data_IF_471834087065
#
_entry.id   IF_471834087065
#
_cell.length_a   1.000
_cell.length_b   1.000
_cell.length_c   1.000
_cell.angle_alpha   90.00
_cell.angle_beta   90.00
_cell.angle_gamma   90.00
#
_symmetry.space_group_name_H-M   'P 1'
#
loop_
_entity.id
_entity.type
_entity.pdbx_description
1 polymer ?
#
# COMPACT_ATOMS: atom_id res chain seq x y z
N UNK A 1 -17.46 3.32 21.46
CA UNK A 1 -16.75 4.27 20.62
C UNK A 1 -15.90 3.15 19.48
N UNK A 2 -15.71 2.61 20.04
CA UNK A 2 -15.00 1.35 19.38
C UNK A 2 -15.83 0.78 17.93
N UNK A 3 -17.17 1.30 18.68
CA UNK A 3 -18.22 0.13 17.20
C UNK A 3 -17.84 0.89 16.21
N UNK A 4 -17.78 2.48 16.14
CA UNK A 4 -18.07 3.40 15.31
C UNK A 4 -16.57 3.39 14.30
N UNK A 5 -15.23 3.29 14.57
CA UNK A 5 -14.11 2.99 14.51
C UNK A 5 -13.94 1.78 13.44
N UNK A 6 -14.40 0.88 14.25
CA UNK A 6 -14.48 -0.51 13.70
C UNK A 6 -15.27 -0.64 12.12
N UNK A 7 -15.85 0.27 12.33
CA UNK A 7 -17.45 0.59 11.12
C UNK A 7 -16.77 0.95 10.04
N UNK A 8 -15.61 2.56 10.22
CA UNK A 8 -14.74 2.91 9.07
C UNK A 8 -13.57 2.04 8.53
N UNK A 9 -12.91 1.31 9.33
CA UNK A 9 -12.29 0.40 8.96
C UNK A 9 -12.69 -0.86 8.10
N UNK A 10 -13.65 -1.35 8.44
CA UNK A 10 -14.22 -2.58 7.77
C UNK A 10 -14.71 -1.76 6.40
N UNK A 11 -15.56 -0.72 6.85
CA UNK A 11 -15.78 0.08 5.24
C UNK A 11 -15.20 0.85 4.29
N UNK A 12 -13.53 0.82 4.39
CA UNK A 12 -12.52 1.56 3.74
C UNK A 12 -12.07 0.57 3.44
N UNK A 13 -11.81 -0.64 4.17
CA UNK A 13 -11.21 -2.13 3.67
C UNK A 13 -11.97 -2.75 2.56
N UNK A 14 -13.30 -2.58 2.81
CA UNK A 14 -14.11 -3.13 1.78
C UNK A 14 -13.86 -2.27 0.20
N UNK A 15 -13.85 -1.14 0.63
CA UNK A 15 -13.75 -0.50 -0.63
C UNK A 15 -12.42 -0.59 -1.58
N UNK A 16 -11.63 -0.48 -0.81
CA UNK A 16 -10.24 -0.68 -1.36
C UNK A 16 -9.53 -2.06 -1.57
N UNK A 17 -10.66 -2.98 -1.06
CA UNK A 17 -10.65 -4.35 -1.61
C UNK A 17 -11.20 -4.29 -3.23
N UNK A 18 -12.51 -4.11 -3.46
CA UNK A 18 -12.62 -3.74 -4.54
C UNK A 18 -11.92 -3.01 -5.35
N UNK A 19 -11.32 -2.46 -5.13
CA UNK A 19 -9.96 -1.80 -6.28
C UNK A 19 -8.73 -2.62 -6.79
N UNK A 20 -8.29 -3.36 -5.65
CA UNK A 20 -7.70 -4.11 -5.74
C UNK A 20 -7.91 -5.23 -6.72
N UNK A 21 -8.56 -5.83 -6.29
CA UNK A 21 -9.55 -7.28 -7.57
C UNK A 21 -9.34 -6.83 -9.01
N UNK A 22 -9.82 -5.45 -8.94
CA UNK A 22 -9.89 -4.63 -10.45
C UNK A 22 -8.56 -5.41 -11.47
N UNK A 23 -7.32 -5.33 -10.72
CA UNK A 23 -6.11 -5.56 -10.92
C UNK A 23 -5.65 -7.59 -11.30
N UNK A 24 -6.77 -7.88 -11.11
CA UNK A 24 -6.47 -10.00 -10.91
C UNK A 24 -6.42 -10.25 -12.30
N UNK A 25 -6.93 -9.72 -13.46
CA UNK A 25 -7.42 -10.20 -15.24
C UNK A 25 -6.06 -9.36 -15.47
N UNK A 26 -5.08 -8.83 -15.02
CA UNK A 26 -4.45 -8.13 -15.61
C UNK A 26 -2.70 -8.53 -14.63
N UNK A 27 -2.81 -9.80 -14.04
CA UNK A 27 -1.48 -10.05 -13.43
C UNK A 27 -1.36 -9.15 -12.27
N UNK A 28 -2.49 -8.71 -11.74
CA UNK A 28 -2.26 -7.61 -10.42
C UNK A 28 -1.35 -6.27 -10.31
N UNK A 29 -0.93 -6.06 -12.10
CA UNK A 29 -0.42 -4.80 -12.38
C UNK A 29 -1.15 -3.46 -12.27
N UNK A 30 -0.67 -2.56 -10.85
CA UNK A 30 -1.44 -1.17 -10.86
C UNK A 30 -1.95 -0.27 -12.07
N UNK A 31 -0.60 -0.17 -13.13
CA UNK A 31 -1.10 0.46 -14.34
C UNK A 31 -1.63 -0.19 -15.31
N UNK A 32 -2.10 -1.07 -15.45
CA UNK A 32 -3.39 -1.64 -16.18
C UNK A 32 -5.03 -0.82 -15.91
N UNK A 33 -5.11 -0.39 -14.17
CA UNK A 33 -6.43 0.38 -14.10
C UNK A 33 -6.42 1.66 -14.88
N UNK A 34 -7.43 2.00 -15.54
CA UNK A 34 -7.83 3.03 -15.91
C UNK A 34 -7.41 3.92 -15.20
N UNK A 35 -8.41 4.72 -14.11
CA UNK A 35 -8.29 5.71 -13.19
C UNK A 35 -6.91 5.74 -12.04
N UNK A 36 -6.82 6.29 -11.72
CA UNK A 36 -5.52 7.09 -10.74
C UNK A 36 -5.99 6.83 -9.33
N UNK A 37 -7.54 6.97 -9.37
CA UNK A 37 -8.10 6.54 -7.99
C UNK A 37 -8.10 5.02 -7.45
N UNK A 38 -8.18 4.17 -8.40
CA UNK A 38 -8.22 2.90 -8.57
C UNK A 38 -6.86 2.49 -8.14
N UNK A 39 -6.16 2.70 -8.67
CA UNK A 39 -4.65 2.34 -8.24
C UNK A 39 -4.19 2.59 -6.81
N UNK A 40 -4.83 3.64 -7.04
CA UNK A 40 -3.93 4.41 -5.37
C UNK A 40 -4.78 3.54 -4.21
N UNK A 41 -6.12 3.54 -4.11
CA UNK A 41 -6.90 2.37 -3.38
C UNK A 41 -6.68 1.06 -3.34
N UNK A 42 -6.04 0.59 -4.45
CA UNK A 42 -5.68 -1.07 -4.47
C UNK A 42 -4.19 -0.49 -3.87
N UNK A 43 -3.09 -0.06 -3.96
CA UNK A 43 -2.08 -0.11 -3.53
C UNK A 43 -2.44 0.67 -1.90
N UNK A 44 -3.10 1.33 -1.30
CA UNK A 44 -3.38 1.44 -0.44
C UNK A 44 -3.81 0.11 0.49
N UNK A 45 -4.69 -0.59 0.12
CA UNK A 45 -5.07 -1.70 0.18
C UNK A 45 -4.10 -3.00 0.79
N UNK A 46 -2.92 -2.94 -0.18
CA UNK A 46 -1.77 -3.84 -0.56
C UNK A 46 -0.82 -3.18 0.68
N UNK A 47 -0.62 -2.20 1.21
CA UNK A 47 0.33 -1.60 2.39
C UNK A 47 -0.31 -1.95 3.35
N UNK A 48 -1.34 -1.69 3.71
CA UNK A 48 -2.30 -1.47 5.00
C UNK A 48 -2.31 -3.60 5.17
N UNK A 49 -2.51 -4.33 4.33
CA UNK A 49 -2.67 -5.79 4.20
C UNK A 49 -1.42 -6.44 4.58
N UNK A 50 -0.04 -5.98 3.79
CA UNK A 50 1.07 -6.10 4.04
C UNK A 50 2.05 -5.79 4.94
N UNK A 51 1.86 -4.59 5.30
CA UNK A 51 2.60 -4.44 6.49
C UNK A 51 2.09 -4.50 7.89
N UNK A 52 0.98 -5.04 7.96
CA UNK A 52 0.11 -4.93 9.26
C UNK A 52 0.84 -6.67 9.68
N UNK A 53 0.50 -7.39 8.49
CA UNK A 53 0.77 -8.86 8.35
C UNK A 53 2.56 -9.18 8.67
N UNK A 54 3.36 -8.70 8.04
CA UNK A 54 4.63 -8.65 7.92
C UNK A 54 5.71 -7.66 7.42
N UNK A 55 5.17 -6.57 7.94
CA UNK A 55 6.11 -5.20 7.87
C UNK A 55 6.13 -4.82 5.91
N UNK A 56 7.28 -3.37 6.06
CA UNK A 56 7.45 -2.84 4.41
C UNK A 56 7.64 -4.22 3.94
N UNK A 57 9.20 -4.82 4.08
CA UNK A 57 9.57 -5.95 2.91
C UNK A 57 8.56 -6.73 2.73
N UNK A 58 7.51 -6.98 3.30
CA UNK A 58 6.24 -8.31 2.55
C UNK A 58 6.06 -7.54 1.78
N UNK A 59 5.17 -5.83 1.98
CA UNK A 59 4.64 -5.72 1.01
C UNK A 59 5.47 -5.38 -0.17
N UNK A 60 7.06 -4.52 -0.25
CA UNK A 60 7.73 -4.91 -1.35
C UNK A 60 7.83 -6.14 -2.31
N UNK A 61 7.85 -7.03 -0.96
CA UNK A 61 8.17 -8.61 -1.89
C UNK A 61 7.08 -8.65 -2.86
N UNK A 62 6.27 -8.68 -2.26
CA UNK A 62 4.80 -8.65 -2.93
C UNK A 62 4.22 -8.41 -4.33
N UNK A 63 4.68 -7.11 -4.20
CA UNK A 63 3.94 -5.97 -4.89
C UNK A 63 4.72 -4.79 -5.86
N UNK A 64 6.00 -4.86 -5.06
CA UNK A 64 7.14 -4.25 -6.15
C UNK A 64 6.87 -2.83 -5.77
N UNK A 65 8.33 -1.83 -6.51
CA UNK A 65 8.16 -0.66 -6.33
C UNK A 65 6.90 0.43 -7.07
N UNK A 66 6.37 -0.86 -8.04
CA UNK A 66 4.80 0.38 -8.62
C UNK A 66 3.97 0.59 -7.32
N UNK A 67 3.37 -0.34 -6.34
CA UNK A 67 2.48 -0.18 -5.58
C UNK A 67 2.91 0.36 -4.56
N UNK A 68 4.42 0.61 -4.30
CA UNK A 68 4.99 1.56 -3.23
C UNK A 68 4.59 3.07 -3.64
N UNK A 69 4.82 3.36 -4.80
CA UNK A 69 4.87 4.43 -5.50
C UNK A 69 3.38 4.92 -5.36
N UNK A 70 2.28 4.55 -5.80
CA UNK A 70 1.26 4.41 -5.80
C UNK A 70 0.57 5.01 -4.49
N UNK A 71 1.07 3.92 -3.48
CA UNK A 71 1.12 4.08 -1.78
C UNK A 71 1.20 5.31 -1.48
N UNK A 72 2.39 5.54 -1.27
CA UNK A 72 3.12 6.72 -0.59
C UNK A 72 2.53 7.91 -1.81
N UNK A 73 2.44 8.37 -2.85
CA UNK A 73 1.50 9.42 -3.23
C UNK A 73 -0.22 9.19 -2.96
N UNK A 74 -0.54 8.57 -2.76
CA UNK A 74 -1.85 8.01 -2.19
C UNK A 74 -2.08 8.88 -0.40
N UNK A 75 -1.32 8.09 0.18
CA UNK A 75 -0.89 8.65 1.74
C UNK A 75 -1.36 10.36 1.62
N UNK A 76 0.30 10.68 0.99
CA UNK A 76 0.25 12.28 1.03
C UNK A 76 -1.15 13.10 0.51
N UNK A 77 -1.76 12.52 -0.58
CA UNK A 77 -2.97 13.28 -0.96
C UNK A 77 -4.29 12.86 0.08
N UNK A 78 -4.54 11.73 0.49
CA UNK A 78 -5.26 12.13 2.04
C UNK A 78 -4.94 12.66 3.53
N UNK A 79 -3.86 12.93 3.24
CA UNK A 79 -3.49 13.31 4.64
C UNK A 79 -2.61 12.96 5.29
N UNK A 80 -2.19 11.35 5.00
CA UNK A 80 -1.53 10.88 6.35
C UNK A 80 -0.16 10.65 5.80
N UNK A 81 0.78 11.99 5.98
CA UNK A 81 1.48 12.45 5.43
C UNK A 81 2.49 11.75 6.61
N UNK A 82 2.72 11.50 7.65
CA UNK A 82 3.48 10.64 8.87
C UNK A 82 3.59 9.46 8.15
N UNK A 83 2.65 8.62 7.82
CA UNK A 83 2.63 7.26 7.29
C UNK A 83 3.21 7.47 6.17
N UNK A 84 3.44 7.88 5.16
CA UNK A 84 3.67 8.01 3.90
C UNK A 84 5.58 8.25 4.72
N UNK A 85 6.15 9.34 5.20
CA UNK A 85 7.31 9.19 5.42
C UNK A 85 7.91 8.08 6.15
N UNK A 86 7.04 7.69 6.25
CA UNK A 86 7.40 6.09 7.44
C UNK A 86 7.70 5.23 6.10
N UNK A 87 6.88 4.62 5.07
CA UNK A 87 7.24 3.99 3.90
C UNK A 87 8.30 4.67 2.96
N UNK A 88 8.30 5.76 3.10
CA UNK A 88 9.80 6.52 1.74
C UNK A 88 10.95 6.03 3.11
N UNK A 89 11.26 6.26 4.06
CA UNK A 89 12.04 6.08 4.82
C UNK A 89 12.59 4.72 4.62
N UNK A 90 11.41 3.18 4.48
CA UNK A 90 11.90 1.79 4.43
C UNK A 90 12.54 2.01 3.04
N UNK A 91 11.48 2.68 2.42
CA UNK A 91 11.91 2.39 0.77
C UNK A 91 13.40 2.86 0.00
N UNK A 92 13.95 4.06 0.31
CA UNK A 92 14.54 4.94 0.63
C UNK A 92 16.19 3.92 1.43
N UNK A 93 15.76 3.21 2.43
CA UNK A 93 16.87 2.20 3.04
C UNK A 93 17.42 0.98 2.07
N UNK A 94 16.18 0.55 1.52
CA UNK A 94 16.13 -0.41 0.66
C UNK A 94 16.90 -0.22 -1.11
N UNK A 95 16.62 1.32 -1.30
CA UNK A 95 17.55 1.63 -2.85
C UNK A 95 18.66 1.58 -2.39
N UNK A 96 19.39 2.29 -1.10
CA UNK A 96 20.69 2.68 -0.64
C UNK A 96 21.62 1.14 -0.68
N UNK A 97 20.76 0.33 -0.66
CA UNK A 97 21.66 -1.01 0.21
C UNK A 97 20.98 -2.32 -0.48
N UNK A 98 20.25 -2.06 -1.68
CA UNK A 98 20.00 -2.95 -2.56
C UNK A 98 20.99 -3.03 -3.44
N UNK A 99 21.59 -4.05 -4.00
CA UNK A 99 23.03 -4.46 -4.96
C UNK A 99 22.62 -4.82 -5.99
N UNK A 100 21.32 -5.08 -6.74
CA UNK A 100 20.70 -5.19 -8.12
C UNK A 100 20.72 -4.20 -8.47
N UNK A 101 21.17 -3.87 -9.56
CA UNK A 101 21.02 -2.86 -11.14
C UNK A 101 19.80 -3.45 -11.77
N UNK A 102 19.44 -4.25 -11.25
CA UNK A 102 18.28 -4.62 -12.28
C UNK A 102 16.70 -4.83 -11.86
N UNK A 103 15.99 -3.62 -12.42
CA UNK A 103 15.00 -2.83 -11.97
C UNK A 103 14.19 -3.86 -12.80
N UNK A 104 14.13 -5.53 -13.00
CA UNK A 104 13.57 -6.32 -13.15
C UNK A 104 12.42 -6.48 -12.03
N UNK A 105 10.94 -5.81 -12.34
CA UNK A 105 9.73 -6.18 -11.07
C UNK A 105 9.85 -7.46 -10.78
N UNK A 106 9.64 -8.33 -11.32
CA UNK A 106 9.61 -10.09 -11.21
C UNK A 106 10.76 -10.49 -9.47
N UNK A 107 11.92 -9.38 -8.86
CA UNK A 107 12.76 -10.20 -8.29
C UNK A 107 12.95 -9.30 -7.27
N UNK A 108 11.82 -8.83 -6.62
CA UNK A 108 12.04 -8.23 -5.50
C UNK A 108 12.00 -8.75 -4.29
N UNK A 109 11.69 -9.89 -4.15
CA UNK A 109 11.91 -11.17 -3.09
C UNK A 109 13.68 -11.73 -3.05
N UNK A 110 14.13 -12.33 -4.01
CA UNK A 110 15.49 -11.68 -4.51
C UNK A 110 16.31 -10.68 -3.63
N UNK A 111 15.78 -9.47 -3.94
CA UNK A 111 16.69 -8.46 -4.09
C UNK A 111 16.15 -8.50 -2.35
N UNK A 112 15.35 -8.26 -1.44
CA UNK A 112 15.29 -8.47 -0.02
C UNK A 112 16.20 -9.58 0.75
N UNK A 113 15.70 -10.85 0.35
CA UNK A 113 16.89 -11.81 0.39
C UNK A 113 18.18 -11.26 0.30
N UNK A 114 18.95 -10.14 0.00
CA UNK A 114 20.55 -9.32 -0.30
C UNK A 114 20.58 -8.29 0.84
N UNK A 115 19.61 -8.05 1.61
CA UNK A 115 19.46 -6.62 2.46
C UNK A 115 20.61 -6.67 3.23
N UNK A 116 21.18 -5.74 3.76
CA UNK A 116 22.02 -6.28 5.17
C UNK A 116 21.05 -6.08 6.26
N UNK A 117 21.26 -7.05 7.43
CA UNK A 117 20.75 -7.34 8.52
C UNK A 117 20.24 -6.08 9.75
N UNK A 118 21.30 -4.95 9.13
CA UNK A 118 20.36 -2.96 9.68
C UNK A 118 19.37 -2.92 9.04
N UNK A 119 19.32 -3.06 8.06
CA UNK A 119 18.64 -2.50 7.04
C UNK A 119 17.03 -2.97 7.25
N UNK A 120 16.88 -4.44 7.16
CA UNK A 120 15.80 -5.48 7.44
C UNK A 120 15.40 -4.80 9.01
N UNK A 121 16.02 -4.78 9.80
CA UNK A 121 15.79 -3.82 11.52
C UNK A 121 14.99 -2.91 11.26
N UNK A 122 16.01 -2.21 10.74
CA UNK A 122 15.32 -0.85 10.94
C UNK A 122 14.04 -1.00 10.00
N UNK A 123 13.86 -1.22 8.73
CA UNK A 123 12.54 -1.28 7.82
C UNK A 123 11.65 -2.15 9.13
N UNK A 124 12.04 -2.72 10.08
CA UNK A 124 11.14 -3.11 10.90
C UNK A 124 10.19 -2.65 11.59
N UNK A 125 11.38 -1.93 12.24
CA UNK A 125 11.08 -0.32 13.28
C UNK A 125 10.26 0.74 13.23
N UNK A 126 10.65 0.81 11.94
CA UNK A 126 9.57 2.02 11.42
C UNK A 126 8.31 1.22 10.61
N UNK A 127 8.09 -0.11 10.39
CA UNK A 127 6.86 -0.66 10.15
C UNK A 127 6.16 -0.43 11.39
N UNK A 128 6.89 -1.10 12.13
CA UNK A 128 5.91 -0.77 13.64
C UNK A 128 5.56 0.50 13.91
N UNK A 129 6.35 1.66 14.27
CA UNK A 129 5.65 2.77 14.06
C UNK A 129 4.30 3.42 13.06
N UNK A 130 4.67 2.73 11.65
CA UNK A 130 3.48 2.66 10.63
C UNK A 130 2.24 2.08 11.51
N UNK A 131 2.23 0.73 11.74
CA UNK A 131 1.07 -0.07 12.64
C UNK A 131 0.48 0.43 14.03
N UNK A 132 1.49 1.74 14.19
CA UNK A 132 0.27 2.66 15.16
C UNK A 132 -0.64 3.56 15.16
N UNK A 133 -0.93 3.84 13.46
CA UNK A 133 -1.28 4.61 12.78
C UNK A 133 -1.87 5.95 13.36
N UNK A 134 -0.05 6.45 12.89
CA UNK A 134 -0.14 7.74 13.75
C UNK A 134 -1.12 8.88 13.01
N UNK A 135 -1.99 8.71 11.55
CA UNK A 135 -2.92 9.45 11.40
C UNK A 135 -4.22 8.13 11.17
N UNK A 136 -5.20 8.69 11.15
CA UNK A 136 -6.77 7.89 10.67
C UNK A 136 -7.00 7.40 9.02
N UNK A 137 -6.14 6.54 8.59
CA UNK A 137 -6.13 6.35 7.50
C UNK A 137 -7.08 5.53 6.45
N UNK A 138 -8.10 5.11 7.31
CA UNK A 138 -9.44 4.36 7.15
C UNK A 138 -10.41 5.42 7.15
N UNK A 139 -10.50 6.21 7.85
CA UNK A 139 -11.45 7.82 7.90
C UNK A 139 -10.89 8.29 7.01
N UNK A 140 -9.25 9.12 6.76
CA UNK A 140 -8.95 10.05 5.45
C UNK A 140 -9.28 9.54 4.03
N UNK A 141 -8.76 8.63 3.66
CA UNK A 141 -9.07 7.67 2.72
C UNK A 141 -10.87 7.48 2.35
N UNK A 142 -11.92 7.53 3.63
CA UNK A 142 -12.52 7.51 3.20
C UNK A 142 -13.67 8.80 2.98
N UNK A 143 -13.23 9.66 3.65
CA UNK A 143 -13.35 11.30 3.59
C UNK A 143 -13.05 11.27 2.27
N UNK A 144 -11.83 11.28 1.93
CA UNK A 144 -11.38 11.59 0.71
C UNK A 144 -11.78 10.61 -0.90
N UNK A 145 -12.07 9.44 -1.29
CA UNK A 145 -12.18 8.79 -2.48
C UNK A 145 -14.21 8.61 -2.26
N UNK A 146 -14.68 8.90 -1.20
CA UNK A 146 -15.92 8.53 -1.07
C UNK A 146 -16.84 8.92 -2.36
N UNK A 147 -16.86 10.21 -3.16
CA UNK A 147 -16.90 9.92 -4.65
C UNK A 147 -17.22 9.14 -5.48
N UNK A 148 -15.97 8.28 -5.67
CA UNK A 148 -15.69 7.45 -6.15
C UNK A 148 -16.45 5.87 -5.65
N UNK A 149 -17.18 6.08 -4.90
CA UNK A 149 -17.12 4.60 -4.23
C UNK A 149 -18.65 4.16 -5.49
N UNK A 150 -19.68 4.84 -5.66
CA UNK A 150 -20.71 4.07 -6.74
C UNK A 150 -20.11 3.47 -7.99
N UNK A 151 -19.45 4.47 -8.85
CA UNK A 151 -18.50 3.58 -9.44
C UNK A 151 -17.84 2.39 -9.35
N UNK A 152 -17.32 2.48 -8.69
CA UNK A 152 -16.33 1.34 -8.14
C UNK A 152 -17.27 -0.20 -7.68
N UNK A 153 -18.12 0.31 -7.09
CA UNK A 153 -19.12 -0.53 -6.67
C UNK A 153 -19.87 -1.48 -8.52
N UNK A 154 -20.13 -0.23 -8.98
CA UNK A 154 -20.74 -0.77 -10.81
C UNK A 154 -19.59 -1.56 -11.56
N UNK A 155 -18.02 -1.24 -11.27
CA UNK A 155 -17.11 -2.15 -11.71
C UNK A 155 -17.39 -3.49 -11.07
N UNK A 156 -17.45 -3.73 -9.96
CA UNK A 156 -17.43 -5.69 -9.36
C UNK A 156 -18.73 -5.95 -9.54
N UNK A 157 -19.65 -5.78 -10.77
CA UNK A 157 -20.64 -6.22 -11.13
C UNK A 157 -20.33 -7.07 -12.20
N UNK A 158 -19.75 -6.21 -13.43
CA UNK A 158 -19.39 -6.41 -15.01
C UNK A 158 -17.99 -7.38 -14.78
N UNK A 159 -17.20 -8.09 -13.84
CA UNK A 159 -16.48 -8.82 -13.58
C UNK A 159 -16.35 -10.21 -13.04
#
# INVERSE_FOLDING_TARGET
>A
MEDQEDRYDLRWFDHAAIAHTLTFSHGCRLSSLEHEWEREMAALWRLEADVNNGAYLQFLGNWGRESYVYASQALKKIGCRRMAELIDACQSLVDEHATSSEQDEHEYLALIGTLPEFVIERTEELSREFMKYPEDLPRQALDYYEHYFEELKGKKSDG
#
